data_IF_529388210677
#
_entry.id   IF_529388210677
#
_cell.length_a   1.000
_cell.length_b   1.000
_cell.length_c   1.000
_cell.angle_alpha   90.00
_cell.angle_beta   90.00
_cell.angle_gamma   90.00
#
_symmetry.space_group_name_H-M   'P 1'
#
loop_
_entity.id
_entity.type
_entity.pdbx_description
1 polymer ?
#
# COMPACT_ATOMS: atom_id res chain seq x y z
N UNK A 1 -11.42 10.38 8.12
CA UNK A 1 -11.03 10.31 6.64
C UNK A 1 -9.31 10.78 6.36
N UNK A 2 -8.87 10.14 5.48
CA UNK A 2 -7.57 10.45 5.52
C UNK A 2 -7.53 10.06 3.89
N UNK A 3 -6.95 11.16 3.26
CA UNK A 3 -6.32 11.13 1.61
C UNK A 3 -4.92 11.42 1.75
N UNK A 4 -4.76 10.12 1.01
CA UNK A 4 -3.61 9.37 1.15
C UNK A 4 -2.55 9.40 -0.45
N UNK A 5 -1.41 10.00 -0.65
CA UNK A 5 -1.19 10.55 -1.97
C UNK A 5 -0.02 9.01 -2.25
N UNK A 6 -0.18 8.78 -3.80
CA UNK A 6 0.88 7.56 -4.35
C UNK A 6 1.35 8.40 -5.29
N UNK A 7 2.61 7.64 -5.35
CA UNK A 7 2.90 7.89 -7.23
C UNK A 7 2.48 6.25 -8.01
N UNK A 8 1.97 7.54 -9.04
CA UNK A 8 0.89 6.68 -9.75
C UNK A 8 1.80 5.96 -10.50
N UNK A 9 3.13 6.00 -11.01
CA UNK A 9 4.22 4.85 -11.83
C UNK A 9 4.64 3.89 -11.05
N UNK A 10 4.65 3.95 -9.33
CA UNK A 10 5.24 2.83 -8.63
C UNK A 10 4.83 1.76 -8.97
N UNK A 11 3.75 1.56 -9.21
CA UNK A 11 3.33 0.20 -9.64
C UNK A 11 3.87 -0.89 -10.73
N UNK A 12 3.98 -0.10 -11.87
CA UNK A 12 4.50 -0.77 -13.01
C UNK A 12 5.53 -1.54 -12.98
N UNK A 13 6.74 -1.27 -11.42
CA UNK A 13 7.40 -1.79 -11.67
C UNK A 13 7.59 -2.94 -11.34
N UNK A 14 6.71 -3.86 -9.96
CA UNK A 14 6.04 -4.62 -9.50
C UNK A 14 5.87 -5.71 -10.36
N UNK A 15 5.54 -5.24 -11.79
CA UNK A 15 4.35 -5.88 -12.69
C UNK A 15 5.24 -6.58 -13.85
N UNK A 16 6.74 -6.56 -13.76
CA UNK A 16 7.86 -6.97 -14.61
C UNK A 16 7.36 -6.39 -15.96
N UNK A 17 7.05 -5.11 -16.41
CA UNK A 17 7.50 -4.77 -17.29
C UNK A 17 8.73 -4.20 -17.70
N UNK A 18 9.70 -4.81 -18.91
CA UNK A 18 10.45 -4.16 -18.94
C UNK A 18 10.77 -2.76 -19.36
N UNK A 19 11.99 -1.94 -18.80
CA UNK A 19 11.78 -0.79 -18.88
C UNK A 19 12.70 -0.48 -20.25
N UNK A 20 11.62 -0.38 -21.05
CA UNK A 20 12.01 0.04 -23.12
C UNK A 20 10.90 0.05 -23.86
N UNK A 21 9.51 0.19 -23.34
CA UNK A 21 8.51 0.68 -24.10
C UNK A 21 7.49 1.51 -23.02
N UNK A 22 7.58 2.80 -23.73
CA UNK A 22 7.18 3.79 -23.28
C UNK A 22 5.64 3.64 -23.59
N UNK A 23 4.70 2.61 -22.52
CA UNK A 23 3.18 2.43 -23.04
C UNK A 23 2.58 3.39 -22.77
N UNK A 24 1.87 4.07 -24.33
CA UNK A 24 1.08 5.04 -24.21
C UNK A 24 -0.53 4.54 -23.19
N UNK A 25 -0.39 6.15 -22.71
CA UNK A 25 -1.74 6.27 -21.89
C UNK A 25 -3.09 5.01 -22.08
N UNK A 26 -3.06 3.82 -22.58
CA UNK A 26 -3.70 2.88 -22.38
C UNK A 26 -3.51 1.81 -21.43
N UNK A 27 -2.37 1.77 -20.76
CA UNK A 27 -2.22 1.37 -19.32
C UNK A 27 -2.88 1.63 -18.22
N UNK A 28 -2.94 2.97 -18.44
CA UNK A 28 -3.90 3.94 -17.18
C UNK A 28 -5.51 3.67 -17.41
N UNK A 29 -5.55 3.28 -18.66
CA UNK A 29 -7.34 2.90 -18.89
C UNK A 29 -7.67 1.61 -18.30
N UNK A 30 -6.81 1.13 -18.09
CA UNK A 30 -6.94 -0.69 -17.61
C UNK A 30 -6.76 -0.79 -15.91
N UNK A 31 -7.13 0.43 -15.10
CA UNK A 31 -7.27 0.74 -14.19
C UNK A 31 -9.18 0.67 -14.22
N UNK A 32 -9.38 -0.55 -13.27
CA UNK A 32 -10.87 -1.25 -12.80
C UNK A 32 -11.00 -1.39 -11.57
N UNK A 33 -11.99 -0.85 -10.99
CA UNK A 33 -12.65 -1.22 -9.59
C UNK A 33 -12.45 -2.92 -9.30
N UNK A 34 -12.60 -3.18 -10.41
CA UNK A 34 -12.10 -4.79 -10.10
C UNK A 34 -10.77 -5.33 -10.10
N UNK A 35 -10.16 -4.49 -10.56
CA UNK A 35 -8.40 -5.06 -10.36
C UNK A 35 -8.13 -4.51 -8.84
N UNK A 36 -9.12 -3.25 -8.31
CA UNK A 36 -8.77 -2.64 -7.31
C UNK A 36 -9.54 -3.81 -6.08
N UNK A 37 -10.46 -4.29 -6.45
CA UNK A 37 -10.98 -5.44 -5.59
C UNK A 37 -10.07 -6.42 -4.97
N UNK A 38 -9.99 -7.19 -6.51
CA UNK A 38 -8.62 -8.17 -6.61
C UNK A 38 -7.57 -7.58 -5.59
N UNK A 39 -6.65 -6.94 -5.93
CA UNK A 39 -5.63 -6.38 -4.76
C UNK A 39 -6.68 -6.50 -3.23
N UNK A 40 -7.41 -5.50 -3.06
CA UNK A 40 -7.93 -5.77 -1.80
C UNK A 40 -7.97 -7.30 -0.95
N UNK A 41 -8.90 -8.39 -2.04
CA UNK A 41 -8.83 -9.82 -1.77
C UNK A 41 -7.28 -10.38 -1.81
N UNK A 42 -6.62 -9.96 -2.56
CA UNK A 42 -5.44 -10.66 -2.32
C UNK A 42 -4.65 -10.17 -1.03
N UNK A 43 -4.50 -9.36 -0.44
CA UNK A 43 -4.32 -9.05 0.97
C UNK A 43 -4.48 -9.96 1.95
N UNK A 44 -5.89 -10.32 1.96
CA UNK A 44 -6.32 -11.48 2.72
C UNK A 44 -7.12 -10.99 3.98
N UNK A 45 -7.47 -9.75 4.18
CA UNK A 45 -8.04 -9.12 5.06
C UNK A 45 -9.91 -8.92 5.17
N UNK A 46 -10.68 -9.31 6.05
CA UNK A 46 -11.78 -9.20 5.90
C UNK A 46 -12.25 -8.37 6.07
N UNK A 47 -13.13 -7.46 5.06
CA UNK A 47 -13.86 -6.18 4.96
C UNK A 47 -14.90 -6.71 4.95
N UNK A 48 -16.13 -6.06 5.40
CA UNK A 48 -17.29 -5.74 5.21
C UNK A 48 -17.98 -4.80 4.73
N UNK A 49 -19.08 -5.16 3.69
CA UNK A 49 -19.38 -3.92 2.67
C UNK A 49 -18.39 -3.25 1.99
N UNK A 50 -17.32 -3.88 1.40
CA UNK A 50 -16.49 -3.33 0.79
C UNK A 50 -17.00 -2.52 -0.64
N UNK A 51 -17.13 -1.52 -0.75
CA UNK A 51 -17.09 -0.35 -1.60
C UNK A 51 -15.64 0.55 -2.55
N UNK A 52 -15.71 0.08 -3.65
CA UNK A 52 -14.76 0.75 -4.11
C UNK A 52 -14.87 2.09 -5.57
N UNK A 53 -14.60 3.02 -5.29
CA UNK A 53 -14.82 4.18 -6.25
C UNK A 53 -14.06 4.84 -6.90
N UNK A 54 -13.80 4.31 -8.21
CA UNK A 54 -12.88 5.10 -8.67
C UNK A 54 -13.05 6.43 -9.77
N UNK A 55 -12.03 7.36 -9.59
CA UNK A 55 -12.35 9.12 -10.10
C UNK A 55 -10.76 9.60 -10.78
N UNK A 56 -10.50 9.05 -11.83
CA UNK A 56 -9.99 9.77 -12.49
C UNK A 56 -7.86 9.26 -11.95
N UNK A 57 -8.01 8.65 -11.25
CA UNK A 57 -6.77 7.61 -10.36
C UNK A 57 -7.07 7.86 -8.92
N UNK A 58 -7.82 8.59 -8.60
CA UNK A 58 -8.26 8.85 -6.96
C UNK A 58 -9.27 7.37 -7.02
N UNK A 59 -8.92 6.66 -5.96
CA UNK A 59 -9.81 5.16 -5.60
C UNK A 59 -10.12 6.11 -4.35
N UNK A 60 -11.76 6.08 -3.60
CA UNK A 60 -12.47 6.14 -3.01
C UNK A 60 -12.84 4.22 -2.13
N UNK A 61 -12.31 4.46 -0.75
CA UNK A 61 -12.22 3.05 -0.26
C UNK A 61 -13.30 2.78 1.22
N UNK A 62 -14.53 2.30 0.99
CA UNK A 62 -15.49 2.17 2.02
C UNK A 62 -15.48 0.93 2.55
N UNK A 63 -16.00 0.86 3.69
CA UNK A 63 -16.39 -0.47 4.09
C UNK A 63 -15.98 -0.63 5.88
N UNK A 64 -15.77 -2.08 6.74
CA UNK A 64 -15.27 -1.81 7.89
C UNK A 64 -14.41 -3.56 8.01
N UNK A 65 -13.57 -2.75 8.87
CA UNK A 65 -12.27 -3.82 9.13
C UNK A 65 -12.37 -4.22 10.39
N UNK A 66 -11.77 -5.47 10.56
CA UNK A 66 -11.95 -6.00 11.94
C UNK A 66 -10.88 -4.85 13.15
N UNK A 67 -9.26 -4.61 12.19
CA UNK A 67 -8.07 -3.98 13.12
C UNK A 67 -7.85 -2.69 12.21
N UNK A 68 -6.77 -1.55 12.97
CA UNK A 68 -6.05 -0.76 12.42
C UNK A 68 -5.29 -1.04 10.92
N UNK A 69 -4.58 -2.15 11.45
CA UNK A 69 -3.62 -2.73 11.05
C UNK A 69 -4.31 -3.13 9.49
N UNK A 70 -5.36 -4.17 9.09
CA UNK A 70 -6.15 -4.38 8.55
C UNK A 70 -6.51 -3.16 7.59
N UNK A 71 -6.85 -2.25 8.11
CA UNK A 71 -6.92 -0.64 7.67
C UNK A 71 -5.64 -0.48 6.50
N UNK A 72 -4.80 -0.37 7.17
CA UNK A 72 -3.69 0.28 6.66
C UNK A 72 -2.81 -0.99 5.41
N UNK A 73 -3.00 -1.93 5.91
CA UNK A 73 -2.97 -2.85 5.09
C UNK A 73 -3.72 -2.77 3.58
N UNK A 74 -4.98 -2.82 3.71
CA UNK A 74 -6.07 -2.62 2.47
C UNK A 74 -5.73 -1.07 1.73
N UNK A 75 -5.51 0.02 2.22
CA UNK A 75 -5.21 0.95 1.98
C UNK A 75 -3.87 1.10 0.57
N UNK A 76 -3.01 0.55 1.48
CA UNK A 76 -1.69 0.54 0.91
C UNK A 76 -1.69 -0.73 -0.35
N UNK A 77 -2.20 -2.16 -0.29
CA UNK A 77 -2.43 -2.75 -1.27
C UNK A 77 -3.06 -1.80 -2.73
N UNK A 78 -4.12 -0.93 -2.22
CA UNK A 78 -4.92 -0.16 -3.07
C UNK A 78 -4.21 0.83 -3.79
N UNK A 79 -3.10 1.46 -2.81
CA UNK A 79 -2.74 2.96 -3.69
C UNK A 79 -1.70 2.51 -3.92
N UNK A 80 -0.94 1.18 -3.77
CA UNK A 80 0.15 0.78 -4.79
C UNK A 80 -0.39 -0.09 -6.01
N UNK A 81 -1.15 -0.09 -6.53
CA UNK A 81 -1.60 -0.25 -7.11
C UNK A 81 -1.41 0.68 -8.65
N UNK A 82 -0.96 -0.28 -9.94
CA UNK A 82 -0.88 1.26 -11.18
C UNK A 82 -1.74 1.78 -11.59
N UNK A 83 -1.25 3.03 -11.52
CA UNK A 83 -2.89 4.20 -11.72
C UNK A 83 -3.17 4.73 -11.04
N UNK A 84 -3.44 4.13 -9.58
CA UNK A 84 -3.83 4.90 -8.42
C UNK A 84 -2.62 5.76 -8.11
N UNK A 85 -3.38 7.33 -7.69
CA UNK A 85 -2.42 8.58 -7.83
C UNK A 85 -2.65 8.79 -6.32
N UNK A 86 -4.45 8.26 -5.21
CA UNK A 86 -4.35 9.21 -4.21
C UNK A 86 -5.56 7.60 -3.85
N UNK A 87 -5.56 7.73 -2.76
CA UNK A 87 -6.69 6.84 -1.95
C UNK A 87 -7.24 7.80 -0.77
N UNK A 88 -8.95 8.06 -0.94
CA UNK A 88 -9.75 8.26 -0.25
C UNK A 88 -10.31 7.22 1.00
N UNK A 89 -9.30 7.29 2.00
CA UNK A 89 -9.93 6.20 2.71
C UNK A 89 -10.92 6.38 4.03
N UNK A 90 -11.90 5.72 3.59
CA UNK A 90 -13.24 6.10 4.42
C UNK A 90 -14.09 4.44 5.45
N UNK A 91 -12.66 4.01 5.64
CA UNK A 91 -12.76 2.59 5.93
C UNK A 91 -13.29 3.05 7.91
N UNK A 92 -14.17 2.15 8.08
CA UNK A 92 -14.23 2.10 9.42
C UNK A 92 -13.62 0.48 10.15
N UNK A 93 -13.01 0.75 11.33
CA UNK A 93 -12.54 -0.26 12.31
C UNK A 93 -13.57 -0.42 13.09
N UNK A 94 -13.49 -1.98 13.22
CA UNK A 94 -14.66 -2.23 14.16
C UNK A 94 -14.49 -2.24 15.72
N UNK A 95 -12.46 -2.71 15.64
CA UNK A 95 -12.19 -2.79 16.99
C UNK A 95 -11.77 -1.43 17.55
N UNK A 96 -11.93 -1.60 18.62
CA UNK A 96 -11.32 -0.17 19.51
C UNK A 96 -9.80 -0.13 19.15
N UNK A 97 -9.25 1.35 18.96
CA UNK A 97 -7.83 1.81 18.58
C UNK A 97 -7.18 1.23 19.93
N UNK A 98 -6.45 0.48 20.01
CA UNK A 98 -5.64 -0.68 20.92
C UNK A 98 -4.37 -0.70 20.82
N UNK A 99 -4.16 -0.70 19.22
CA UNK A 99 -3.19 -0.27 18.21
C UNK A 99 -2.51 1.07 17.75
N UNK A 100 -1.71 0.82 18.11
CA UNK A 100 -1.06 2.24 17.53
C UNK A 100 -0.86 2.31 15.63
N UNK A 101 -1.50 3.63 15.38
CA UNK A 101 -1.06 3.58 14.12
C UNK A 101 0.28 3.53 13.63
N UNK A 102 0.45 2.71 12.48
CA UNK A 102 1.42 2.78 11.87
C UNK A 102 1.90 3.90 11.18
N UNK A 103 2.89 4.45 10.79
CA UNK A 103 3.30 5.50 9.86
C UNK A 103 3.77 4.76 8.73
N UNK A 104 3.17 5.44 7.70
CA UNK A 104 3.21 5.44 5.66
C UNK A 104 4.72 6.21 5.94
N UNK A 105 5.48 5.24 4.65
CA UNK A 105 6.74 5.86 4.30
C UNK A 105 6.76 5.58 3.12
N UNK A 106 7.27 6.56 2.34
CA UNK A 106 7.48 6.12 0.64
C UNK A 106 8.43 6.34 0.56
N UNK A 107 8.93 5.02 -0.37
CA UNK A 107 10.48 4.66 -0.16
C UNK A 107 11.10 5.54 -1.76
N UNK A 108 12.25 5.93 -0.91
CA UNK A 108 13.17 7.12 -2.22
C UNK A 108 14.06 5.75 -2.71
N UNK A 109 14.87 6.25 -4.24
CA UNK A 109 16.18 6.09 -4.82
C UNK A 109 17.01 5.40 -3.84
N UNK A 110 17.36 4.41 -3.99
CA UNK A 110 18.21 3.53 -2.99
C UNK A 110 17.95 3.08 -1.66
N UNK A 111 16.92 3.28 -0.70
CA UNK A 111 16.62 3.09 0.10
C UNK A 111 16.49 1.81 0.20
N UNK A 112 16.50 1.04 1.40
CA UNK A 112 16.99 -0.63 1.69
C UNK A 112 15.47 -0.48 3.39
N UNK A 113 15.24 -1.76 3.22
CA UNK A 113 14.22 -2.09 4.48
C UNK A 113 15.28 -1.57 5.46
N UNK A 114 16.37 -2.34 5.41
CA UNK A 114 17.48 -2.41 6.76
C UNK A 114 17.86 -0.58 7.16
N UNK A 115 17.90 0.05 5.86
CA UNK A 115 18.11 1.28 6.03
C UNK A 115 16.73 2.18 6.82
N UNK A 116 15.78 1.65 5.93
CA UNK A 116 14.34 2.53 6.97
C UNK A 116 14.27 1.80 8.45
N UNK A 117 14.62 0.53 8.82
CA UNK A 117 14.27 0.31 9.89
C UNK A 117 15.49 0.94 10.87
N UNK A 118 16.60 1.36 10.35
CA UNK A 118 17.90 2.07 11.31
C UNK A 118 16.66 3.58 11.34
N UNK A 119 16.53 4.06 10.49
CA UNK A 119 16.21 5.40 11.27
C UNK A 119 14.73 5.34 11.91
N UNK A 120 14.45 4.35 11.82
CA UNK A 120 13.03 4.84 12.54
C UNK A 120 13.00 4.09 14.11
N UNK A 121 13.96 2.78 14.23
CA UNK A 121 13.87 1.92 15.29
C UNK A 121 15.26 1.96 15.26
N UNK A 122 16.16 2.85 15.05
CA UNK A 122 17.63 2.95 15.38
C UNK A 122 18.71 1.50 15.32
N UNK A 123 17.82 0.97 14.84
CA UNK A 123 18.30 -0.40 14.55
C UNK A 123 18.32 -1.11 13.44
N UNK A 124 19.13 -1.54 11.97
CA UNK A 124 18.93 -1.96 10.80
C UNK A 124 17.95 -3.66 11.16
N UNK A 125 18.66 -4.22 12.24
CA UNK A 125 18.04 -5.61 11.96
C UNK A 125 16.54 -5.70 12.22
N UNK A 126 15.97 -4.71 13.07
CA UNK A 126 14.40 -4.91 13.00
C UNK A 126 13.76 -4.73 11.50
N UNK A 127 14.47 -4.55 10.35
CA UNK A 127 13.91 -5.11 9.10
C UNK A 127 12.84 -5.77 9.34
N UNK A 128 12.75 -6.71 9.58
CA UNK A 128 11.85 -8.03 9.74
C UNK A 128 10.51 -7.68 10.19
N UNK A 129 10.48 -6.75 10.78
CA UNK A 129 9.13 -5.94 11.23
C UNK A 129 8.60 -5.40 10.35
N UNK A 130 8.95 -4.57 9.60
CA UNK A 130 8.87 -3.56 8.47
C UNK A 130 8.16 -4.98 7.43
N UNK A 131 9.14 -5.74 7.12
CA UNK A 131 8.79 -6.88 6.21
C UNK A 131 7.10 -7.36 6.53
N UNK A 132 6.95 -7.97 7.68
CA UNK A 132 6.13 -8.81 8.18
C UNK A 132 5.11 -7.74 8.18
N UNK A 133 4.88 -6.56 8.33
CA UNK A 133 3.63 -5.55 8.47
C UNK A 133 3.56 -4.87 7.01
N UNK A 134 4.29 -5.25 6.48
CA UNK A 134 3.78 -5.10 4.15
C UNK A 134 3.31 -6.62 4.21
N UNK A 135 2.99 -7.94 4.64
CA UNK A 135 2.37 -9.01 3.84
C UNK A 135 1.34 -8.86 3.49
N UNK A 136 0.52 -9.58 2.61
CA UNK A 136 1.63 -10.62 1.72
C UNK A 136 1.67 -9.30 0.72
N UNK A 137 2.00 -7.73 0.29
CA UNK A 137 1.98 -6.77 -0.43
C UNK A 137 3.35 -6.93 -0.83
N UNK A 138 4.33 -6.97 -0.25
CA UNK A 138 5.60 -7.32 0.02
C UNK A 138 5.91 -8.67 -0.02
N UNK A 139 6.82 -9.28 -0.80
CA UNK A 139 6.93 -10.50 -1.27
C UNK A 139 8.38 -10.81 -0.73
N UNK A 140 9.08 -9.80 -0.80
CA UNK A 140 10.41 -10.05 -0.72
C UNK A 140 11.30 -8.40 0.15
N UNK A 141 11.64 -8.63 1.20
CA UNK A 141 12.66 -7.46 1.83
C UNK A 141 13.37 -6.70 0.35
N UNK A 142 13.98 -7.49 -0.46
CA UNK A 142 14.84 -6.45 -1.12
C UNK A 142 14.15 -6.06 -2.62
N UNK A 143 13.45 -6.54 -2.78
CA UNK A 143 11.91 -5.82 -3.30
C UNK A 143 10.83 -4.75 -3.29
N UNK A 144 11.57 -3.56 -3.15
CA UNK A 144 11.25 -2.32 -2.87
C UNK A 144 11.42 -1.67 -3.62
N UNK A 145 10.69 -0.66 -4.67
CA UNK A 145 10.99 0.40 -5.55
C UNK A 145 10.87 1.85 -5.04
N UNK A 146 11.11 2.58 -5.14
CA UNK A 146 10.51 4.29 -5.31
C UNK A 146 9.47 4.45 -5.56
N UNK A 147 8.80 5.20 -4.53
CA UNK A 147 7.32 5.49 -4.75
C UNK A 147 6.08 4.67 -4.01
N UNK A 148 7.25 3.20 -4.09
CA UNK A 148 6.53 2.40 -3.24
C UNK A 148 5.85 2.93 -1.85
N UNK A 149 4.44 3.23 -1.39
CA UNK A 149 4.51 3.39 0.16
C UNK A 149 4.46 1.80 1.34
N UNK A 150 5.08 2.15 2.28
CA UNK A 150 5.03 0.99 3.24
C UNK A 150 4.25 1.85 4.58
N UNK A 151 4.06 0.44 4.97
CA UNK A 151 3.33 0.62 6.30
C UNK A 151 4.52 0.10 7.51
N UNK A 152 5.30 1.08 8.46
CA UNK A 152 6.45 0.96 9.62
C UNK A 152 5.41 1.20 10.84
N UNK A 153 5.20 0.11 11.33
CA UNK A 153 5.01 -0.04 12.57
C UNK A 153 5.46 0.13 13.50
N UNK A 154 5.08 0.78 14.71
CA UNK A 154 5.35 1.80 15.99
C UNK A 154 6.53 1.06 16.67
N UNK A 155 7.21 1.17 17.41
CA UNK A 155 8.59 0.28 18.07
C UNK A 155 7.85 -0.12 19.29
N UNK A 156 7.44 -0.80 19.71
CA UNK A 156 6.85 -1.67 20.77
C UNK A 156 7.36 -2.67 21.67
#
# INVERSE_FOLDING_TARGET
>A
MGLISFVKEAGAFLFGHSAGEAQPASAASQLTVDLLQKQAEAVGVPVQNLAIELNGGAATVRGSVGSQADREKLVLAIGNTPGVGQVDDQLTVSAPATTPSATLYTVKRGDTLSAIAKSYYKDGSKYPRIFEANKPMLGDPNKIYPGQVLRIPPQA
#
